data_IF_575516868700
#
_entry.id   IF_575516868700
#
_cell.length_a   1.000
_cell.length_b   1.000
_cell.length_c   1.000
_cell.angle_alpha   90.00
_cell.angle_beta   90.00
_cell.angle_gamma   90.00
#
_symmetry.space_group_name_H-M   'P 1'
#
loop_
_entity.id
_entity.type
_entity.pdbx_description
1 polymer ?
#
# COMPACT_ATOMS: atom_id res chain seq x y z
N UNK A 1 6.69 -9.77 12.58
CA UNK A 1 5.55 -10.50 13.37
C UNK A 1 5.08 -8.90 14.42
N UNK A 2 6.36 -7.76 15.02
CA UNK A 2 5.65 -6.90 15.99
C UNK A 2 4.63 -5.82 15.66
N UNK A 3 4.80 -5.47 13.93
CA UNK A 3 4.22 -4.23 12.98
C UNK A 3 3.13 -4.69 13.30
N UNK A 4 2.47 -6.48 13.09
CA UNK A 4 0.89 -6.45 12.32
C UNK A 4 0.31 -6.51 13.84
N UNK A 5 0.87 -7.12 15.69
CA UNK A 5 0.27 -6.95 16.40
C UNK A 5 -0.29 -5.30 16.97
N UNK A 6 1.09 -4.49 16.57
CA UNK A 6 0.41 -3.32 16.94
C UNK A 6 -0.20 -2.54 16.43
N UNK A 7 -0.45 -2.85 15.16
CA UNK A 7 -1.68 -2.34 14.41
C UNK A 7 -2.95 -2.75 14.87
N UNK A 8 -3.03 -4.06 15.16
CA UNK A 8 -4.19 -4.51 16.15
C UNK A 8 -4.64 -4.26 17.03
N UNK A 9 -3.67 -3.70 17.58
CA UNK A 9 -3.75 -3.37 19.15
C UNK A 9 -4.48 -1.89 19.32
N UNK A 10 -4.00 -1.19 17.63
CA UNK A 10 -4.05 -0.07 17.38
C UNK A 10 -5.33 0.30 16.72
N UNK A 11 -6.06 -1.02 16.70
CA UNK A 11 -7.61 -1.13 15.59
C UNK A 11 -7.14 -0.11 14.43
N UNK A 12 -5.89 -0.51 13.62
CA UNK A 12 -5.46 -0.12 12.35
C UNK A 12 -5.83 -1.31 11.42
N UNK A 13 -6.33 -0.68 10.50
CA UNK A 13 -6.79 -1.54 9.35
C UNK A 13 -5.52 -1.52 8.86
N UNK A 14 -5.25 -2.69 7.80
CA UNK A 14 -3.68 -2.68 7.16
C UNK A 14 -4.28 -3.99 5.64
N UNK A 15 -3.25 -3.79 4.94
CA UNK A 15 -3.18 -4.54 3.40
C UNK A 15 -1.82 -4.55 3.27
N UNK A 16 -0.65 -5.42 3.45
CA UNK A 16 1.08 -5.64 3.27
C UNK A 16 1.05 -6.44 2.53
N UNK A 17 1.80 -6.53 1.63
CA UNK A 17 2.58 -7.40 0.73
C UNK A 17 3.50 -8.38 2.02
N UNK A 18 3.46 -9.70 1.55
CA UNK A 18 4.37 -10.76 2.02
C UNK A 18 5.59 -10.94 1.13
N UNK A 19 6.70 -10.90 1.38
CA UNK A 19 7.91 -11.28 0.07
C UNK A 19 7.63 -13.09 0.50
N UNK A 20 8.28 -13.56 -0.52
CA UNK A 20 8.07 -15.13 -0.39
C UNK A 20 9.05 -15.58 0.62
N UNK A 21 10.13 -15.32 1.83
CA UNK A 21 10.10 -15.55 2.67
C UNK A 21 9.91 -15.42 3.94
N UNK A 22 8.75 -13.96 3.70
CA UNK A 22 7.79 -13.93 5.05
C UNK A 22 7.06 -15.02 5.45
N UNK A 23 7.26 -15.56 6.38
CA UNK A 23 5.81 -16.62 7.06
C UNK A 23 5.88 -17.82 5.78
N UNK A 24 6.81 -18.23 5.38
CA UNK A 24 6.85 -19.07 4.53
C UNK A 24 6.00 -20.91 4.60
N UNK A 25 6.01 -20.95 5.54
CA UNK A 25 5.72 -22.08 6.30
C UNK A 25 3.87 -21.98 6.07
N UNK A 26 3.40 -20.98 6.49
CA UNK A 26 1.93 -20.44 6.21
C UNK A 26 1.60 -20.33 4.92
N UNK A 27 2.23 -19.32 3.92
CA UNK A 27 2.10 -19.38 2.71
C UNK A 27 2.16 -20.82 2.25
N UNK A 28 3.05 -21.60 2.50
CA UNK A 28 2.87 -22.90 1.35
C UNK A 28 1.84 -23.81 2.03
N UNK A 29 1.66 -23.28 2.93
CA UNK A 29 0.53 -24.34 3.86
C UNK A 29 -1.06 -23.69 3.64
N UNK A 30 -1.07 -22.33 2.47
CA UNK A 30 -2.23 -22.10 1.97
C UNK A 30 -2.93 -23.10 0.85
N UNK A 31 -4.28 -23.19 1.26
CA UNK A 31 -5.03 -24.22 0.40
C UNK A 31 -6.14 -23.45 -0.51
N UNK A 32 -6.45 -22.70 -0.27
CA UNK A 32 -7.25 -21.18 -1.00
C UNK A 32 -6.62 -20.23 -1.47
N UNK A 33 -7.14 -19.45 -1.86
CA UNK A 33 -6.59 -17.80 -2.34
C UNK A 33 -6.86 -17.07 -1.56
N UNK A 34 -8.09 -17.40 -0.16
CA UNK A 34 -8.50 -15.93 0.74
C UNK A 34 -8.87 -17.01 1.50
N UNK A 35 -7.82 -17.10 2.69
CA UNK A 35 -8.13 -17.84 3.62
C UNK A 35 -7.67 -17.32 5.15
N UNK A 36 -8.18 -17.31 6.26
CA UNK A 36 -7.76 -16.98 7.77
C UNK A 36 -6.73 -18.07 8.27
N UNK A 37 -5.59 -17.15 8.54
CA UNK A 37 -4.04 -18.43 9.25
C UNK A 37 -3.69 -17.84 10.53
N UNK A 38 -3.26 -19.10 11.21
CA UNK A 38 -3.20 -18.58 12.56
C UNK A 38 -1.99 -18.77 12.54
N UNK A 39 -0.93 -17.81 12.92
CA UNK A 39 0.10 -17.57 12.94
C UNK A 39 1.02 -17.72 14.69
N UNK A 40 1.31 -19.51 15.23
CA UNK A 40 1.48 -19.55 16.45
C UNK A 40 3.15 -18.31 16.45
N UNK A 41 3.26 -17.63 17.58
CA UNK A 41 4.21 -16.67 18.43
C UNK A 41 5.17 -17.76 19.25
N UNK A 42 5.83 -19.26 18.14
CA UNK A 42 7.02 -19.53 19.18
C UNK A 42 8.12 -19.15 19.51
N UNK A 43 8.74 -19.80 20.46
CA UNK A 43 9.95 -19.00 20.77
C UNK A 43 10.67 -18.93 19.66
N UNK A 44 10.87 -19.47 18.54
CA UNK A 44 11.82 -18.99 17.39
C UNK A 44 11.47 -17.67 16.70
N UNK A 45 10.24 -17.21 16.48
CA UNK A 45 9.74 -15.79 16.53
C UNK A 45 9.91 -15.07 17.41
N UNK A 46 9.87 -15.35 18.61
CA UNK A 46 10.17 -14.56 19.82
C UNK A 46 11.87 -14.55 19.76
N UNK A 47 12.41 -14.93 20.03
CA UNK A 47 13.96 -15.01 19.86
C UNK A 47 14.40 -13.61 19.54
N UNK A 48 14.47 -12.36 18.75
CA UNK A 48 15.01 -12.10 17.92
C UNK A 48 14.21 -10.81 19.14
N UNK A 49 13.30 -10.60 19.83
CA UNK A 49 12.34 -9.49 20.50
C UNK A 49 12.29 -10.03 21.95
N UNK A 50 13.12 -11.05 22.54
CA UNK A 50 13.20 -11.29 23.99
C UNK A 50 14.28 -10.36 24.61
N UNK A 51 13.30 -9.52 25.87
CA UNK A 51 13.40 -9.06 26.89
C UNK A 51 13.33 -7.26 25.99
N UNK A 52 12.32 -7.54 25.24
CA UNK A 52 11.52 -5.97 24.73
C UNK A 52 10.26 -5.89 25.25
N UNK A 53 9.23 -5.45 24.95
CA UNK A 53 8.08 -5.37 25.16
C UNK A 53 7.16 -5.87 24.26
N UNK A 54 7.88 -5.35 23.20
CA UNK A 54 6.96 -6.55 21.95
C UNK A 54 7.36 -8.23 21.64
N UNK A 55 8.25 -8.74 22.60
CA UNK A 55 8.48 -10.01 22.81
C UNK A 55 8.17 -10.46 24.05
N UNK A 56 7.79 -9.43 25.02
CA UNK A 56 6.46 -9.97 25.99
C UNK A 56 5.34 -10.09 25.50
N UNK A 57 4.57 -9.01 24.64
CA UNK A 57 3.37 -9.26 24.14
C UNK A 57 3.62 -10.05 23.36
N UNK A 58 4.11 -10.56 22.51
CA UNK A 58 3.95 -11.99 21.57
C UNK A 58 4.45 -12.78 22.42
N UNK A 59 4.31 -13.23 23.69
CA UNK A 59 4.29 -14.32 24.84
C UNK A 59 2.97 -14.44 25.12
N UNK A 60 2.42 -13.40 25.94
CA UNK A 60 1.36 -12.98 25.94
C UNK A 60 -0.11 -13.77 25.21
N UNK A 61 0.08 -12.63 23.70
CA UNK A 61 -0.83 -13.38 22.64
C UNK A 61 -0.58 -15.11 22.50
N UNK A 62 0.54 -15.68 22.18
CA UNK A 62 0.78 -16.83 21.87
C UNK A 62 0.55 -17.08 20.28
N UNK A 63 -0.45 -16.62 19.92
CA UNK A 63 -0.78 -16.58 18.68
C UNK A 63 -1.53 -15.56 17.87
N UNK A 64 -1.53 -15.32 16.35
CA UNK A 64 -2.34 -14.33 15.93
C UNK A 64 -2.57 -14.66 14.58
N UNK A 65 -3.91 -14.22 14.44
CA UNK A 65 -4.65 -14.64 12.99
C UNK A 65 -4.24 -13.57 12.25
N UNK A 66 -4.17 -13.59 11.07
CA UNK A 66 -3.93 -12.80 9.97
C UNK A 66 -4.46 -13.69 8.54
N UNK A 67 -5.68 -12.70 7.70
CA UNK A 67 -6.36 -13.05 6.52
C UNK A 67 -4.84 -12.68 5.60
N UNK A 68 -4.73 -14.31 4.82
CA UNK A 68 -3.81 -13.88 3.82
C UNK A 68 -4.38 -14.19 2.35
N UNK A 69 -4.25 -13.40 1.37
CA UNK A 69 -4.69 -13.54 -0.10
C UNK A 69 -3.59 -13.36 -0.79
N UNK A 70 -3.87 -14.13 -1.98
CA UNK A 70 -3.18 -14.16 -2.68
C UNK A 70 -4.07 -13.70 -4.35
N UNK A 71 -3.10 -12.75 -5.12
CA UNK A 71 -3.47 -11.83 -5.95
C UNK A 71 -2.93 -12.37 -7.04
N UNK A 72 -3.46 -12.90 -8.59
CA UNK A 72 -2.47 -12.88 -9.53
C UNK A 72 -2.70 -11.35 -10.04
N UNK A 73 -1.43 -11.28 -10.48
CA UNK A 73 -1.32 -9.31 -11.16
C UNK A 73 -0.90 -9.80 -12.51
N UNK A 74 -1.06 -8.47 -13.84
CA UNK A 74 -1.22 -8.34 -14.85
C UNK A 74 0.11 -9.27 -15.37
N UNK A 75 1.06 -9.35 -14.79
CA UNK A 75 2.74 -9.67 -15.17
C UNK A 75 2.49 -11.49 -15.15
N UNK A 76 1.51 -12.04 -14.47
CA UNK A 76 1.66 -13.38 -14.22
C UNK A 76 1.94 -13.61 -13.13
N UNK A 77 2.88 -12.96 -11.73
CA UNK A 77 3.45 -12.98 -10.52
C UNK A 77 1.98 -13.28 -9.61
N UNK A 78 2.38 -14.04 -8.90
CA UNK A 78 1.60 -14.45 -7.50
C UNK A 78 1.91 -13.49 -6.50
N UNK A 79 1.13 -12.41 -5.87
CA UNK A 79 1.84 -11.71 -4.16
C UNK A 79 0.61 -12.33 -3.02
N UNK A 80 0.94 -12.38 -2.63
CA UNK A 80 0.23 -12.88 -0.91
C UNK A 80 0.47 -11.33 -0.25
N UNK A 81 -0.71 -11.10 -0.17
CA UNK A 81 -1.72 -10.28 0.80
C UNK A 81 -1.78 -10.45 2.65
N UNK A 82 -1.19 -9.64 3.12
CA UNK A 82 -1.55 -10.17 4.75
C UNK A 82 -2.69 -8.98 5.02
N UNK A 83 -3.84 -9.19 5.84
CA UNK A 83 -4.80 -8.20 6.39
C UNK A 83 -5.28 -8.48 7.29
N UNK A 84 -5.87 -7.33 8.11
CA UNK A 84 -6.64 -7.90 8.87
C UNK A 84 -8.00 -7.61 8.52
N UNK A 85 -8.70 -7.23 7.55
CA UNK A 85 -10.11 -6.50 6.67
C UNK A 85 -10.65 -8.25 7.17
N UNK A 86 -11.97 -8.17 6.96
CA UNK A 86 -13.05 -9.02 6.86
C UNK A 86 -13.56 -9.78 6.08
N UNK A 87 -13.75 -10.92 6.28
CA UNK A 87 -13.75 -11.49 4.67
C UNK A 87 -15.48 -10.91 4.09
N UNK A 88 -16.30 -10.83 5.10
CA UNK A 88 -17.65 -10.25 5.30
C UNK A 88 -17.81 -9.14 4.88
N UNK A 89 -16.66 -7.99 4.83
CA UNK A 89 -16.89 -6.62 4.71
C UNK A 89 -16.07 -6.24 3.58
N UNK A 90 -14.89 -7.43 3.54
CA UNK A 90 -14.26 -6.40 1.75
C UNK A 90 -14.27 -8.29 1.58
N UNK A 91 -14.79 -8.15 0.22
CA UNK A 91 -14.14 -9.82 -0.75
C UNK A 91 -12.55 -9.46 -1.23
N UNK A 92 -12.21 -10.72 -1.65
CA UNK A 92 -11.07 -10.50 -2.53
C UNK A 92 -10.77 -9.40 -3.32
N UNK A 93 -11.69 -9.24 -3.95
CA UNK A 93 -11.28 -8.47 -5.55
C UNK A 93 -11.37 -6.86 -4.94
N UNK A 94 -12.19 -6.90 -3.64
CA UNK A 94 -12.11 -5.49 -3.03
C UNK A 94 -10.49 -5.21 -2.40
N UNK A 95 -10.01 -5.87 -1.94
CA UNK A 95 -8.61 -6.40 -1.58
C UNK A 95 -7.45 -5.75 -2.36
N UNK A 96 -7.68 -6.78 -3.86
CA UNK A 96 -6.61 -6.31 -5.06
C UNK A 96 -7.31 -5.05 -5.40
N UNK A 97 -8.09 -4.52 -5.40
CA UNK A 97 -8.36 -3.09 -5.67
C UNK A 97 -7.84 -1.62 -4.48
N UNK A 98 -8.02 -2.09 -3.31
CA UNK A 98 -7.63 -1.52 -2.21
C UNK A 98 -6.03 -1.57 -2.23
N UNK A 99 -5.12 -2.45 -2.70
CA UNK A 99 -3.99 -3.16 -2.35
C UNK A 99 -3.16 -2.32 -4.02
N UNK A 100 -4.09 -2.18 -5.11
CA UNK A 100 -4.18 -1.27 -6.12
C UNK A 100 -3.62 -0.40 -6.23
N UNK A 101 -4.44 0.50 -5.61
CA UNK A 101 -4.39 1.93 -4.68
C UNK A 101 -3.06 2.52 -4.45
N UNK A 102 -2.19 1.16 -3.88
CA UNK A 102 -0.97 1.57 -3.64
C UNK A 102 0.05 2.31 -4.80
N UNK A 103 -0.58 1.64 -5.93
CA UNK A 103 0.48 2.23 -6.61
C UNK A 103 0.47 3.75 -7.19
N UNK A 104 -0.61 4.60 -6.73
CA UNK A 104 -0.82 5.57 -6.71
C UNK A 104 0.31 6.73 -6.00
N UNK A 105 0.81 6.06 -4.86
CA UNK A 105 1.83 6.82 -4.32
C UNK A 105 3.02 7.00 -5.47
N UNK A 106 3.37 5.44 -5.54
CA UNK A 106 5.00 5.39 -6.63
C UNK A 106 4.86 6.32 -7.64
N UNK A 107 3.18 6.22 -8.65
CA UNK A 107 3.36 7.45 -9.63
C UNK A 107 3.39 8.63 -9.12
N UNK A 108 2.48 9.15 -8.17
CA UNK A 108 2.89 10.50 -7.65
C UNK A 108 4.22 11.10 -7.47
N UNK A 109 4.99 9.46 -6.85
CA UNK A 109 6.72 10.22 -6.28
C UNK A 109 7.06 9.97 -7.79
N UNK A 110 7.64 9.48 -8.35
CA UNK A 110 8.05 9.71 -9.81
C UNK A 110 7.45 10.90 -10.96
N UNK A 111 6.39 11.04 -10.56
CA UNK A 111 5.68 12.66 -11.37
C UNK A 111 6.71 14.06 -10.36
N UNK A 112 6.74 14.12 -8.95
CA UNK A 112 7.30 14.86 -7.97
C UNK A 112 8.92 14.70 -8.23
N UNK A 113 9.46 13.55 -8.47
CA UNK A 113 10.94 13.35 -8.53
C UNK A 113 11.24 13.79 -10.10
N UNK A 114 10.38 12.91 -10.68
CA UNK A 114 11.48 12.97 -12.73
C UNK A 114 10.82 14.18 -13.39
N UNK A 115 8.92 14.56 -13.25
CA UNK A 115 8.51 15.61 -13.75
C UNK A 115 8.81 16.74 -13.24
N UNK A 116 8.33 16.93 -11.85
CA UNK A 116 8.70 18.33 -11.49
C UNK A 116 9.98 18.49 -10.49
N UNK A 117 11.12 17.70 -11.11
CA UNK A 117 11.88 17.96 -10.64
C UNK A 117 12.23 18.43 -8.85
N UNK A 118 11.67 17.89 -7.86
CA UNK A 118 11.71 17.94 -6.49
C UNK A 118 12.88 18.21 -6.11
N UNK A 119 14.05 17.07 -6.40
CA UNK A 119 15.14 17.19 -6.15
C UNK A 119 16.36 18.24 -6.70
N UNK A 120 15.80 18.68 -7.41
CA UNK A 120 16.45 20.71 -8.08
C UNK A 120 16.01 22.08 -7.15
N UNK A 121 16.53 21.91 -5.88
CA UNK A 121 16.97 23.10 -5.02
C UNK A 121 17.44 24.15 -5.40
N UNK A 122 16.41 25.22 -5.67
CA UNK A 122 17.14 26.89 -5.38
C UNK A 122 17.97 27.47 -4.10
N UNK A 123 18.29 26.92 -3.29
CA UNK A 123 19.39 27.07 -2.28
C UNK A 123 19.92 25.71 -1.39
N UNK A 124 20.51 26.53 -0.55
CA UNK A 124 21.22 25.08 0.12
C UNK A 124 20.76 25.33 2.10
N UNK A 125 20.02 26.58 2.31
CA UNK A 125 19.85 26.48 3.15
C UNK A 125 18.41 25.93 3.37
N UNK A 126 17.92 25.73 4.87
CA UNK A 126 16.57 24.41 5.24
C UNK A 126 15.27 25.15 5.04
N UNK A 127 15.35 26.27 4.81
CA UNK A 127 14.23 27.27 4.91
C UNK A 127 13.67 27.21 3.14
N UNK A 128 14.96 27.50 2.46
CA UNK A 128 14.73 27.28 0.77
C UNK A 128 14.37 26.08 0.20
N UNK A 129 14.93 25.28 0.99
CA UNK A 129 14.75 23.00 0.67
C UNK A 129 13.26 22.89 0.72
N UNK A 130 12.60 23.57 2.31
CA UNK A 130 11.56 23.73 2.75
C UNK A 130 9.99 24.37 1.71
N UNK A 131 11.19 25.45 1.40
CA UNK A 131 10.39 26.27 0.14
C UNK A 131 9.70 25.66 -1.11
N UNK A 132 11.04 24.84 -1.43
CA UNK A 132 11.06 24.14 -2.65
C UNK A 132 10.13 22.86 -2.73
N UNK A 133 9.92 22.02 -1.59
CA UNK A 133 9.57 21.16 -1.28
C UNK A 133 7.96 21.10 -1.23
N UNK A 134 7.62 22.40 -0.28
CA UNK A 134 6.28 22.86 -0.23
C UNK A 134 5.16 23.76 -1.50
N UNK A 135 6.22 24.31 -1.99
CA UNK A 135 5.93 24.83 -3.88
C UNK A 135 5.59 23.81 -4.40
N UNK A 136 6.56 22.91 -4.70
CA UNK A 136 6.59 21.64 -5.58
C UNK A 136 5.34 20.93 -5.58
N UNK A 137 4.79 20.10 -4.27
CA UNK A 137 3.85 19.50 -3.81
C UNK A 137 2.30 20.41 -4.14
N UNK A 138 2.49 21.69 -3.44
CA UNK A 138 1.60 22.28 -4.03
C UNK A 138 0.56 22.60 -5.61
N UNK A 139 1.85 22.51 -5.93
CA UNK A 139 1.71 23.19 -7.37
C UNK A 139 1.46 21.36 -7.85
N UNK A 140 1.86 20.21 -7.47
CA UNK A 140 1.54 19.26 -7.80
C UNK A 140 -0.44 18.82 -7.83
N UNK A 141 -0.56 19.16 -6.98
CA UNK A 141 -1.96 19.02 -6.06
C UNK A 141 -2.82 19.45 -6.98
N UNK A 142 -2.60 20.78 -7.30
CA UNK A 142 -3.00 22.02 -7.88
C UNK A 142 -3.57 21.40 -9.37
N UNK A 143 -2.29 21.05 -10.26
CA UNK A 143 -2.26 20.25 -11.17
C UNK A 143 -3.11 19.21 -11.53
N UNK A 144 -3.39 17.99 -10.61
CA UNK A 144 -4.09 17.02 -10.25
C UNK A 144 -5.51 17.24 -10.47
N UNK A 145 -5.82 18.45 -9.71
CA UNK A 145 -6.88 19.15 -9.39
C UNK A 145 -7.71 19.12 -10.58
N UNK A 146 -6.60 20.33 -11.24
CA UNK A 146 -7.33 20.66 -12.83
C UNK A 146 -7.46 19.12 -13.45
N UNK A 147 -6.37 18.62 -13.48
CA UNK A 147 -7.06 17.15 -14.64
C UNK A 147 -8.01 16.68 -13.98
N UNK A 148 -8.22 15.93 -12.63
CA UNK A 148 -9.59 15.60 -12.57
C UNK A 148 -10.95 15.89 -12.57
N UNK A 149 -11.11 17.80 -12.92
CA UNK A 149 -11.75 18.67 -13.15
C UNK A 149 -12.18 18.11 -14.51
N UNK A 150 -10.90 18.41 -15.41
CA UNK A 150 -11.19 18.41 -16.98
C UNK A 150 -11.45 16.63 -17.52
N UNK A 151 -10.64 15.52 -17.09
CA UNK A 151 -11.35 14.10 -17.18
C UNK A 151 -12.58 14.15 -16.85
N UNK A 152 -13.67 14.62 -15.98
CA UNK A 152 -14.60 14.61 -15.54
C UNK A 152 -15.72 15.03 -16.57
N UNK A 153 -15.32 16.62 -16.90
CA UNK A 153 -16.18 16.76 -18.12
C UNK A 153 -16.19 16.59 -19.66
N UNK A 154 -14.81 15.26 -19.90
CA UNK A 154 -14.14 15.07 -20.75
C UNK A 154 -15.62 13.40 -20.87
N UNK A 155 -15.56 13.05 -19.80
CA UNK A 155 -16.47 11.71 -19.73
C UNK A 155 -17.60 12.19 -19.83
N UNK A 156 -18.22 13.42 -19.46
CA UNK A 156 -19.55 13.72 -19.96
C UNK A 156 -19.73 13.78 -21.00
N UNK A 157 -18.77 14.67 -21.61
CA UNK A 157 -19.06 14.68 -23.61
C UNK A 157 -18.80 13.29 -24.13
N UNK A 158 -17.88 12.15 -23.70
CA UNK A 158 -18.03 11.14 -24.21
C UNK A 158 -18.84 10.03 -24.15
N UNK A 159 -19.81 10.27 -23.64
CA UNK A 159 -21.05 8.89 -23.66
C UNK A 159 -21.43 8.89 -24.66
N UNK A 160 -20.88 8.95 -26.64
CA UNK A 160 -20.86 8.26 -27.74
C UNK A 160 -19.85 7.99 -28.34
N UNK A 161 -18.32 8.29 -28.02
CA UNK A 161 -17.09 8.01 -28.98
C UNK A 161 -16.26 6.80 -28.51
N UNK A 162 -16.26 6.53 -29.71
CA UNK A 162 -15.81 4.72 -29.83
C UNK A 162 -14.12 4.53 -29.21
N UNK A 163 -13.43 5.52 -28.48
CA UNK A 163 -12.22 5.68 -27.90
C UNK A 163 -12.18 6.97 -26.71
N UNK A 164 -11.62 6.21 -25.68
CA UNK A 164 -10.90 7.07 -24.45
C UNK A 164 -10.53 8.03 -25.11
N UNK A 165 -10.19 9.36 -24.76
CA UNK A 165 -9.31 10.93 -24.78
C UNK A 165 -8.63 10.43 -23.36
N UNK A 166 -7.16 10.87 -23.35
CA UNK A 166 -6.54 11.32 -22.26
C UNK A 166 -6.29 12.48 -22.34
N UNK A 167 -5.74 13.56 -20.81
CA UNK A 167 -5.36 14.47 -21.24
C UNK A 167 -3.85 14.14 -21.56
N UNK A 168 -3.36 15.27 -22.27
CA UNK A 168 -1.92 14.95 -22.54
C UNK A 168 -1.12 15.82 -21.41
N UNK A 169 -0.70 15.02 -20.29
CA UNK A 169 0.33 15.43 -19.25
C UNK A 169 1.47 15.78 -19.39
N UNK A 170 1.94 15.88 -20.49
CA UNK A 170 3.37 16.38 -21.03
C UNK A 170 3.70 18.04 -20.70
N UNK A 171 4.26 18.34 -20.29
CA UNK A 171 4.75 19.92 -20.02
C UNK A 171 6.38 19.76 -20.81
#
# INVERSE_FOLDING_TARGET
TPAFIHMMDKDLKFIVRLKSSDYKKEQSSLSENDQLVKIKLDKSRIRHYEGTPDGERMKELGEISLRMVKILLENGNLEVLATNLSQTEFHTEEIKELYHMRWGIETAYETLKNRLQLENFTGTKPILLLQDIYSTIYLSNLAEDIILDAERELDQKEAHRKHKMMINQTV
#
